data_IF_918077708130
#
_entry.id   IF_918077708130
#
_cell.length_a   1.000
_cell.length_b   1.000
_cell.length_c   1.000
_cell.angle_alpha   90.00
_cell.angle_beta   90.00
_cell.angle_gamma   90.00
#
_symmetry.space_group_name_H-M   'P 1'
#
loop_
_entity.id
_entity.type
_entity.pdbx_description
1 polymer ?
#
# COMPACT_ATOMS: atom_id res chain seq x y z
N UNK A 1 15.76 4.80 -34.92
CA UNK A 1 16.34 6.48 -33.91
C UNK A 1 17.16 5.60 -32.67
N UNK A 2 18.15 6.55 -33.26
CA UNK A 2 19.62 5.84 -32.42
C UNK A 2 19.14 6.09 -30.10
N UNK A 3 18.62 7.35 -30.41
CA UNK A 3 18.42 8.04 -29.21
C UNK A 3 19.30 9.32 -28.76
N UNK A 4 20.34 9.59 -29.79
CA UNK A 4 21.52 10.57 -29.89
C UNK A 4 20.59 12.10 -30.25
N UNK A 5 19.49 12.54 -30.72
CA UNK A 5 19.32 13.32 -31.44
C UNK A 5 17.92 13.46 -31.69
N UNK A 6 18.06 14.73 -30.87
CA UNK A 6 16.80 15.84 -31.01
C UNK A 6 15.66 15.54 -31.91
N UNK A 7 15.97 15.87 -33.16
CA UNK A 7 15.72 15.99 -34.70
C UNK A 7 16.27 15.51 -35.42
N UNK A 8 15.57 15.25 -36.52
CA UNK A 8 16.17 14.75 -38.00
C UNK A 8 15.33 14.58 -38.84
N UNK A 9 15.73 15.52 -40.33
CA UNK A 9 14.86 15.51 -41.54
C UNK A 9 15.47 15.26 -42.54
N UNK A 10 14.74 14.08 -43.42
CA UNK A 10 15.66 14.30 -45.10
C UNK A 10 15.33 15.30 -45.82
N UNK A 11 16.31 15.86 -46.41
CA UNK A 11 16.23 16.67 -47.34
C UNK A 11 16.89 15.94 -48.83
N UNK A 12 16.16 15.98 -50.25
CA UNK A 12 16.29 15.42 -51.55
C UNK A 12 16.76 15.83 -52.48
N UNK A 13 17.69 15.58 -53.38
CA UNK A 13 18.15 16.13 -54.71
C UNK A 13 18.57 14.99 -55.49
N UNK A 14 17.86 15.88 -56.29
CA UNK A 14 17.94 15.04 -57.99
C UNK A 14 19.18 15.51 -58.50
N UNK A 15 20.16 14.30 -58.49
CA UNK A 15 21.60 14.10 -59.26
C UNK A 15 21.32 13.16 -60.55
N UNK A 16 22.52 13.57 -61.41
CA UNK A 16 22.97 12.36 -62.22
C UNK A 16 22.34 11.03 -62.66
N UNK A 17 23.14 10.35 -61.76
CA UNK A 17 23.27 9.25 -60.76
C UNK A 17 22.06 8.74 -59.99
N UNK A 18 21.55 9.58 -59.77
CA UNK A 18 19.80 9.18 -58.94
C UNK A 18 19.68 9.93 -57.90
N UNK A 19 19.33 10.22 -56.80
CA UNK A 19 18.47 10.61 -55.87
C UNK A 19 19.76 10.70 -54.60
N UNK A 20 20.28 12.07 -54.26
CA UNK A 20 20.86 11.94 -53.04
C UNK A 20 19.86 12.59 -51.80
N UNK A 21 20.33 11.94 -50.97
CA UNK A 21 19.33 11.60 -49.48
C UNK A 21 20.54 12.40 -48.58
N UNK A 22 19.92 13.76 -47.49
CA UNK A 22 20.99 14.17 -47.06
C UNK A 22 19.78 14.12 -45.58
N UNK A 23 20.68 13.62 -44.48
CA UNK A 23 20.06 13.88 -43.20
C UNK A 23 20.45 14.56 -42.75
N UNK A 24 19.41 16.15 -42.06
CA UNK A 24 19.72 16.82 -41.08
C UNK A 24 19.62 16.58 -40.08
N UNK A 25 20.60 16.74 -39.12
CA UNK A 25 20.39 16.01 -37.48
C UNK A 25 20.56 17.14 -36.45
N UNK A 26 20.09 17.25 -35.64
CA UNK A 26 20.42 17.87 -34.10
C UNK A 26 20.51 16.62 -33.38
N UNK A 27 21.56 16.99 -32.45
CA UNK A 27 22.22 16.37 -31.54
C UNK A 27 21.34 16.72 -30.36
N UNK A 28 21.04 15.87 -29.47
CA UNK A 28 20.86 16.03 -27.85
C UNK A 28 21.77 16.94 -26.81
N UNK A 29 22.11 17.37 -25.89
CA UNK A 29 22.38 18.05 -25.58
C UNK A 29 23.80 17.01 -24.56
N UNK A 30 24.84 18.33 -24.45
CA UNK A 30 26.19 16.88 -24.04
C UNK A 30 25.61 16.76 -22.11
N UNK A 31 25.23 15.74 -21.60
CA UNK A 31 24.59 15.57 -19.87
C UNK A 31 25.96 16.04 -19.22
N UNK A 32 25.69 17.40 -18.41
CA UNK A 32 26.54 18.03 -17.24
C UNK A 32 26.48 17.62 -16.10
N UNK A 33 24.85 17.22 -15.47
CA UNK A 33 24.60 17.09 -14.70
C UNK A 33 23.41 16.42 -14.24
N UNK A 34 23.19 15.91 -13.22
CA UNK A 34 21.65 15.00 -12.82
C UNK A 34 20.99 15.66 -11.51
N UNK A 35 19.97 15.99 -11.54
CA UNK A 35 19.61 16.30 -10.37
C UNK A 35 18.42 15.37 -10.40
N UNK A 36 17.93 15.18 -8.85
CA UNK A 36 17.48 14.05 -8.53
C UNK A 36 16.46 14.97 -7.17
N UNK A 37 14.56 14.66 -7.29
CA UNK A 37 14.39 15.28 -6.31
C UNK A 37 12.92 14.15 -6.22
N UNK A 38 12.16 14.36 -4.31
CA UNK A 38 10.69 14.13 -4.60
C UNK A 38 11.20 12.72 -4.57
N UNK A 39 12.35 12.06 -3.93
CA UNK A 39 12.73 10.73 -3.57
C UNK A 39 13.06 10.73 -2.08
N UNK A 40 12.90 9.95 -1.43
CA UNK A 40 12.85 9.67 -0.23
C UNK A 40 12.84 7.87 0.47
N UNK A 41 12.34 7.17 -0.60
CA UNK A 41 12.85 5.80 -0.64
C UNK A 41 14.31 4.79 -1.17
N UNK A 42 14.80 5.96 -2.33
CA UNK A 42 15.82 5.15 -2.70
C UNK A 42 16.79 7.03 -2.25
N UNK A 43 17.76 6.92 -2.08
CA UNK A 43 18.71 7.74 -2.22
C UNK A 43 19.07 8.33 -3.73
N UNK A 44 19.63 9.45 -3.79
CA UNK A 44 20.42 10.12 -4.79
C UNK A 44 21.31 8.90 -5.41
N UNK A 45 22.09 8.46 -4.65
CA UNK A 45 23.29 7.62 -4.84
C UNK A 45 22.61 6.63 -5.36
N UNK A 46 21.58 5.88 -4.60
CA UNK A 46 20.98 4.79 -5.30
C UNK A 46 20.67 4.93 -7.33
N UNK A 47 19.53 5.98 -6.84
CA UNK A 47 18.82 6.77 -8.35
C UNK A 47 19.94 6.52 -9.61
N UNK A 48 21.39 7.24 -8.77
CA UNK A 48 22.24 7.66 -10.02
C UNK A 48 22.97 6.15 -10.78
N UNK A 49 23.16 5.54 -9.47
CA UNK A 49 23.81 3.96 -10.21
C UNK A 49 22.82 3.50 -10.43
N UNK A 50 21.54 3.78 -10.94
CA UNK A 50 20.99 2.50 -11.85
C UNK A 50 20.92 3.66 -13.12
N UNK A 51 21.75 4.82 -13.48
CA UNK A 51 21.72 4.96 -14.88
C UNK A 51 22.56 4.94 -15.61
N UNK A 52 22.55 4.57 -16.85
CA UNK A 52 23.69 3.66 -17.51
C UNK A 52 24.35 5.42 -18.69
N UNK A 53 23.17 6.75 -18.42
CA UNK A 53 23.78 7.67 -19.31
C UNK A 53 24.79 8.59 -17.82
N UNK A 54 25.90 8.68 -19.02
CA UNK A 54 26.97 9.60 -18.43
C UNK A 54 27.33 10.80 -18.23
N UNK A 55 27.69 11.71 -17.47
CA UNK A 55 28.09 12.79 -17.67
C UNK A 55 28.90 13.74 -18.71
N UNK A 56 29.74 14.09 -19.50
CA UNK A 56 30.13 14.27 -20.20
C UNK A 56 29.85 13.36 -21.57
N UNK A 57 28.78 12.80 -21.73
CA UNK A 57 28.28 12.33 -22.82
C UNK A 57 27.06 13.01 -23.86
N UNK A 58 27.18 12.95 -25.02
CA UNK A 58 26.18 13.02 -25.23
C UNK A 58 24.57 12.54 -25.07
N UNK A 59 23.47 13.14 -24.14
CA UNK A 59 22.28 12.34 -24.17
C UNK A 59 21.50 11.40 -24.69
N UNK A 60 21.79 10.01 -24.72
CA UNK A 60 20.85 9.02 -25.12
C UNK A 60 19.64 8.91 -24.61
N UNK A 61 18.23 9.38 -25.11
CA UNK A 61 17.14 9.87 -24.34
C UNK A 61 16.60 8.64 -24.85
N UNK A 62 16.92 7.33 -25.46
CA UNK A 62 16.31 5.96 -25.50
C UNK A 62 17.14 4.94 -24.22
N UNK A 63 18.07 5.27 -24.00
CA UNK A 63 19.09 4.78 -22.41
C UNK A 63 18.29 5.08 -21.40
N UNK A 64 18.22 6.74 -21.50
CA UNK A 64 17.85 7.31 -20.66
C UNK A 64 16.09 6.71 -20.05
N UNK A 65 15.29 6.97 -21.18
CA UNK A 65 14.31 5.66 -21.17
C UNK A 65 14.20 4.69 -20.20
N UNK A 66 14.99 4.00 -20.76
CA UNK A 66 15.12 2.45 -20.13
C UNK A 66 15.27 2.02 -19.04
N UNK A 67 16.77 3.45 -18.66
CA UNK A 67 16.90 3.52 -16.55
C UNK A 67 15.65 3.75 -15.96
N UNK A 68 15.01 4.95 -16.50
CA UNK A 68 14.08 5.71 -16.09
C UNK A 68 12.85 3.90 -15.41
N UNK A 69 12.22 3.70 -16.73
CA UNK A 69 11.67 2.45 -16.18
C UNK A 69 12.26 1.31 -15.50
N UNK A 70 13.23 0.87 -15.26
CA UNK A 70 14.19 0.19 -14.71
C UNK A 70 14.16 0.73 -13.36
N UNK A 71 14.11 1.99 -13.38
CA UNK A 71 14.15 2.82 -11.37
C UNK A 71 12.56 2.41 -11.08
N UNK A 72 11.44 2.93 -11.94
CA UNK A 72 10.27 2.48 -11.47
C UNK A 72 10.00 1.10 -11.50
N UNK A 73 10.35 0.35 -12.05
CA UNK A 73 10.19 -1.16 -11.29
C UNK A 73 11.07 -1.80 -10.39
N UNK A 74 12.24 -0.94 -9.98
CA UNK A 74 12.69 -1.60 -8.84
C UNK A 74 11.33 -1.04 -7.53
N UNK A 75 11.38 0.35 -7.53
CA UNK A 75 10.32 0.46 -7.00
C UNK A 75 9.59 -0.13 -6.84
N UNK A 76 8.46 -0.65 -7.47
CA UNK A 76 7.31 -1.76 -7.84
C UNK A 76 7.89 -3.03 -7.34
N UNK A 77 8.88 -3.25 -7.46
CA UNK A 77 9.63 -4.86 -6.83
C UNK A 77 9.64 -4.88 -5.17
N UNK A 78 9.89 -3.49 -4.70
CA UNK A 78 9.95 -3.36 -3.22
C UNK A 78 8.52 -2.98 -2.77
N UNK A 79 7.61 -2.92 -3.85
CA UNK A 79 6.33 -2.73 -3.15
C UNK A 79 5.50 -0.97 -3.08
N UNK A 80 6.96 -0.31 -3.94
CA UNK A 80 5.95 1.24 -4.03
C UNK A 80 5.44 1.57 -5.09
N UNK A 81 4.19 1.03 -5.49
CA UNK A 81 3.76 0.69 -6.79
C UNK A 81 3.10 1.93 -7.15
N UNK A 82 2.77 3.06 -6.43
CA UNK A 82 2.37 4.20 -6.98
C UNK A 82 3.78 5.37 -7.02
N UNK A 83 4.84 4.89 -7.09
CA UNK A 83 6.27 5.62 -6.97
C UNK A 83 6.16 5.95 -9.16
N UNK A 84 6.38 7.05 -9.12
CA UNK A 84 6.63 7.30 -10.84
C UNK A 84 7.50 8.82 -10.57
N UNK A 85 8.29 8.40 -11.85
CA UNK A 85 8.47 9.91 -12.55
C UNK A 85 7.62 10.91 -12.80
N UNK A 86 7.45 11.99 -12.18
CA UNK A 86 6.76 13.25 -12.39
C UNK A 86 7.11 14.19 -13.21
N UNK A 87 7.76 13.91 -14.00
CA UNK A 87 8.63 15.28 -14.43
C UNK A 87 10.03 15.28 -14.57
N UNK A 88 10.32 15.40 -16.06
CA UNK A 88 11.82 15.38 -17.16
C UNK A 88 12.18 16.45 -17.60
N UNK A 89 13.25 17.09 -17.22
CA UNK A 89 13.47 18.24 -17.91
C UNK A 89 15.03 18.33 -17.91
N UNK A 90 15.22 18.59 -19.44
CA UNK A 90 17.03 19.18 -19.62
C UNK A 90 16.91 20.55 -20.45
N UNK A 91 18.10 21.13 -19.59
CA UNK A 91 18.36 22.41 -20.18
C UNK A 91 19.21 22.33 -21.07
N UNK A 92 19.56 23.59 -21.73
CA UNK A 92 20.23 23.76 -22.82
C UNK A 92 21.70 23.61 -22.37
N UNK A 93 22.23 23.70 -21.23
CA UNK A 93 23.46 23.34 -20.46
C UNK A 93 23.56 22.13 -20.54
N UNK A 94 22.59 21.31 -20.47
CA UNK A 94 22.72 20.00 -20.26
C UNK A 94 22.74 19.40 -19.10
N UNK A 95 22.13 20.19 -18.11
CA UNK A 95 21.46 20.15 -16.89
C UNK A 95 20.07 19.00 -16.70
N UNK A 96 20.25 18.09 -16.36
CA UNK A 96 18.99 16.90 -16.82
C UNK A 96 18.74 16.67 -15.30
N UNK A 97 17.01 17.02 -14.88
CA UNK A 97 16.10 17.28 -14.08
C UNK A 97 15.29 16.10 -13.71
N UNK A 98 15.44 15.35 -12.76
CA UNK A 98 14.14 13.84 -12.12
C UNK A 98 13.30 14.20 -11.46
N UNK A 99 12.22 14.92 -11.51
CA UNK A 99 11.02 14.62 -10.13
C UNK A 99 10.37 13.36 -9.93
N UNK A 100 10.76 12.96 -8.94
CA UNK A 100 9.96 11.58 -8.15
C UNK A 100 8.48 12.37 -7.51
N UNK A 101 7.57 11.07 -7.90
CA UNK A 101 6.39 11.18 -7.00
C UNK A 101 6.32 9.75 -6.62
N UNK A 102 6.56 9.87 -5.19
CA UNK A 102 6.15 8.64 -4.60
C UNK A 102 5.39 8.18 -4.48
N UNK A 103 4.12 8.82 -3.73
CA UNK A 103 2.58 8.64 -3.41
C UNK A 103 2.35 8.64 -1.91
N UNK A 104 2.42 9.17 -1.27
CA UNK A 104 2.61 9.76 -0.10
C UNK A 104 0.82 9.67 0.76
N UNK A 105 0.84 8.62 1.53
CA UNK A 105 -0.58 8.56 2.30
C UNK A 105 -1.49 9.53 3.21
N UNK A 106 -1.90 10.12 2.61
CA UNK A 106 -2.37 11.43 3.49
C UNK A 106 -3.50 10.69 4.53
N UNK A 107 -4.54 9.44 4.75
CA UNK A 107 -4.31 9.25 5.70
C UNK A 107 -5.67 7.99 4.71
N UNK A 108 -6.77 7.32 5.87
CA UNK A 108 -7.26 6.49 6.03
C UNK A 108 -8.81 6.89 5.81
N UNK A 109 -9.73 6.45 4.97
CA UNK A 109 -11.29 5.99 5.63
C UNK A 109 -11.65 5.14 5.66
N UNK A 110 -12.63 4.48 6.45
CA UNK A 110 -13.72 3.59 6.96
C UNK A 110 -14.70 3.34 6.52
N UNK A 111 -15.04 2.44 5.75
CA UNK A 111 -16.81 2.43 5.11
C UNK A 111 -17.24 0.87 5.94
N UNK A 112 -18.78 0.95 6.11
CA UNK A 112 -19.11 -0.45 6.00
C UNK A 112 -19.29 -0.93 7.61
N UNK A 113 -18.81 -0.30 8.70
CA UNK A 113 -18.23 -0.59 10.12
C UNK A 113 -19.83 0.37 11.05
N UNK A 114 -20.64 -0.78 10.42
CA UNK A 114 -21.93 0.23 11.65
C UNK A 114 -21.72 0.24 13.28
N UNK A 115 -21.12 -1.36 13.33
CA UNK A 115 -20.97 -1.50 14.80
C UNK A 115 -19.76 -1.35 15.25
N UNK A 116 -18.52 -1.67 14.85
CA UNK A 116 -17.18 -1.46 14.97
C UNK A 116 -16.35 -0.13 14.56
N UNK A 117 -15.87 0.46 15.83
CA UNK A 117 -15.49 1.63 15.85
C UNK A 117 -14.20 1.67 14.68
N UNK A 118 -14.24 2.75 14.20
CA UNK A 118 -12.82 3.22 13.15
C UNK A 118 -11.35 2.88 13.91
N UNK A 119 -11.37 3.33 14.71
CA UNK A 119 -10.43 3.22 15.68
C UNK A 119 -9.63 1.94 15.90
N UNK A 120 -10.06 0.60 16.15
CA UNK A 120 -10.39 -0.80 15.92
C UNK A 120 -9.84 -1.22 14.54
N UNK A 121 -9.96 -0.41 13.60
CA UNK A 121 -9.82 -1.10 12.40
C UNK A 121 -8.45 -0.33 12.27
N UNK A 122 -8.19 1.52 11.93
CA UNK A 122 -7.08 2.14 11.61
C UNK A 122 -5.61 1.43 12.66
N UNK A 123 -6.00 1.68 13.87
CA UNK A 123 -4.96 0.59 15.00
C UNK A 123 -4.14 -0.67 14.32
N UNK A 124 -4.53 -1.21 13.25
CA UNK A 124 -4.36 -2.25 12.74
C UNK A 124 -3.44 -1.93 11.50
N UNK A 125 -3.00 -1.14 11.05
CA UNK A 125 -2.63 -0.35 10.19
C UNK A 125 -1.06 0.32 10.51
N UNK A 126 -0.80 -0.97 9.25
CA UNK A 126 0.99 -0.47 9.39
C UNK A 126 1.83 0.62 8.57
N UNK A 127 0.84 1.12 8.42
CA UNK A 127 1.95 2.47 7.75
C UNK A 127 1.03 3.64 8.74
N UNK A 128 1.51 5.40 8.24
CA UNK A 128 0.98 5.93 8.99
C UNK A 128 0.97 7.49 8.02
N UNK A 129 0.07 8.04 8.14
CA UNK A 129 0.25 9.50 7.22
C UNK A 129 1.33 10.05 7.24
N UNK A 130 2.06 10.11 6.21
CA UNK A 130 2.77 11.14 5.81
C UNK A 130 3.82 10.00 5.33
N UNK A 131 3.57 8.75 5.08
CA UNK A 131 4.35 7.15 5.16
C UNK A 131 4.80 7.31 3.62
N UNK A 132 4.97 7.21 2.82
CA UNK A 132 4.76 6.99 1.21
C UNK A 132 4.69 5.34 1.16
N UNK A 133 3.39 5.40 0.38
CA UNK A 133 2.60 4.19 0.31
C UNK A 133 3.28 2.94 -0.32
N UNK A 134 3.06 1.68 0.44
CA UNK A 134 3.38 0.15 -0.01
C UNK A 134 2.56 -0.44 0.25
N UNK A 135 2.96 -1.32 -1.15
CA UNK A 135 1.32 -2.46 -1.09
C UNK A 135 1.60 -3.55 0.08
N UNK A 136 2.64 -4.08 0.03
CA UNK A 136 2.60 -4.39 0.89
C UNK A 136 2.46 -5.08 2.30
N UNK A 137 3.26 -3.54 3.15
CA UNK A 137 2.54 -3.37 4.36
C UNK A 137 0.50 -2.97 4.06
N UNK A 138 0.22 -2.16 2.91
CA UNK A 138 -1.22 -2.42 3.10
C UNK A 138 -1.84 -4.11 3.11
N UNK A 139 -1.54 -5.14 2.16
CA UNK A 139 -1.84 -6.21 2.47
C UNK A 139 -1.66 -6.73 3.53
N UNK A 140 -0.49 -6.49 4.46
CA UNK A 140 -0.48 -7.01 5.48
C UNK A 140 -1.49 -6.26 6.71
N UNK A 141 -1.93 -4.92 6.22
CA UNK A 141 -2.95 -4.44 7.23
C UNK A 141 -4.63 -4.42 7.12
N UNK A 142 -4.74 -5.14 5.63
CA UNK A 142 -6.11 -5.75 5.31
C UNK A 142 -5.81 -7.11 6.00
N UNK A 143 -4.53 -8.06 5.91
CA UNK A 143 -5.14 -8.97 6.73
C UNK A 143 -4.56 -8.74 8.51
N UNK A 144 -4.55 -8.25 8.79
CA UNK A 144 -5.00 -8.09 10.42
C UNK A 144 -6.06 -7.83 10.87
N UNK A 145 -7.11 -6.86 10.00
CA UNK A 145 -8.03 -6.17 9.62
C UNK A 145 -9.33 -7.34 9.89
N UNK A 146 -8.73 -8.40 8.99
CA UNK A 146 -10.03 -9.64 8.77
C UNK A 146 -9.18 -10.34 9.99
N UNK A 147 -8.31 -10.54 10.45
CA UNK A 147 -7.74 -11.70 11.91
C UNK A 147 -8.20 -11.21 12.66
N UNK A 148 -8.86 -9.61 12.90
CA UNK A 148 -9.97 -9.29 13.73
C UNK A 148 -10.99 -10.10 14.29
N UNK A 149 -11.66 -10.84 13.08
CA UNK A 149 -12.55 -11.41 13.07
C UNK A 149 -13.84 -11.52 13.38
N UNK A 150 -14.17 -9.81 12.98
CA UNK A 150 -15.19 -8.84 13.23
C UNK A 150 -15.80 -8.98 11.37
N UNK A 151 -15.30 -9.35 10.55
CA UNK A 151 -15.67 -9.01 9.11
C UNK A 151 -15.58 -10.36 8.42
N UNK A 152 -16.74 -10.23 7.45
CA UNK A 152 -16.76 -11.06 6.40
C UNK A 152 -16.11 -10.82 5.26
N UNK A 153 -15.40 -9.47 5.08
CA UNK A 153 -14.89 -9.42 3.83
C UNK A 153 -14.14 -7.74 4.00
N UNK A 154 -13.03 -7.69 3.93
CA UNK A 154 -11.94 -6.44 3.86
C UNK A 154 -11.60 -6.16 2.58
N UNK A 155 -12.20 -4.89 2.24
CA UNK A 155 -11.38 -4.47 0.45
C UNK A 155 -10.82 -3.07 1.18
N UNK A 156 -9.85 -2.63 -0.05
CA UNK A 156 -8.85 -1.71 -0.01
C UNK A 156 -9.01 -1.19 -1.67
N UNK A 157 -9.44 0.54 -1.74
CA UNK A 157 -8.94 1.38 -2.50
C UNK A 157 -8.24 2.45 -2.36
N UNK A 158 -7.34 2.77 -3.30
CA UNK A 158 -6.71 4.00 -3.43
C UNK A 158 -7.99 5.25 -4.13
N UNK A 159 -7.75 6.39 -3.05
CA UNK A 159 -8.16 7.60 -3.19
C UNK A 159 -7.24 8.39 -3.53
N UNK A 160 -7.40 9.66 -4.46
CA UNK A 160 -6.86 10.96 -4.26
C UNK A 160 -6.69 11.25 -3.15
N UNK A 161 -5.63 12.19 -2.60
CA UNK A 161 -5.36 12.79 -1.59
C UNK A 161 -6.13 14.10 -1.38
N UNK A 162 -6.89 14.73 -0.53
CA UNK A 162 -7.75 15.85 -0.18
C UNK A 162 -7.14 17.24 -0.42
N UNK A 163 -5.83 16.79 0.16
CA UNK A 163 -4.78 17.99 0.58
C UNK A 163 -3.83 18.13 -0.62
N UNK A 164 -3.39 17.09 -1.55
CA UNK A 164 -2.71 17.31 -2.64
C UNK A 164 -2.88 15.49 -3.30
N UNK A 165 -3.81 16.11 -4.86
CA UNK A 165 -4.35 14.68 -5.41
C UNK A 165 -3.09 13.78 -6.10
N UNK A 166 -1.71 14.04 -5.69
CA UNK A 166 -0.58 13.10 -6.06
C UNK A 166 -0.58 12.44 -4.89
N UNK A 167 -0.92 12.77 -3.21
CA UNK A 167 -0.90 11.96 -2.58
C UNK A 167 -2.66 11.16 -2.31
N UNK A 168 -2.65 9.69 -1.75
CA UNK A 168 -3.56 9.07 -1.80
C UNK A 168 -4.54 8.89 -0.44
N UNK A 169 -5.30 8.76 -0.29
CA UNK A 169 -6.47 8.05 1.06
C UNK A 169 -6.42 7.09 0.59
N UNK A 170 -6.26 6.33 1.87
CA UNK A 170 -6.21 4.54 2.02
C UNK A 170 -8.19 4.04 1.99
N UNK A 171 -9.02 3.88 1.25
CA UNK A 171 -10.14 3.80 2.10
C UNK A 171 -10.55 2.73 2.30
N UNK A 172 -11.08 1.88 3.48
CA UNK A 172 -11.35 0.22 3.62
C UNK A 172 -12.65 0.04 3.42
N UNK A 173 -13.03 -0.67 2.86
CA UNK A 173 -14.53 -0.81 3.14
C UNK A 173 -14.36 -2.43 3.57
N UNK A 174 -15.68 -2.41 4.71
CA UNK A 174 -15.55 -3.93 5.61
C UNK A 174 -16.73 -3.87 5.64
N UNK A 175 -17.29 -5.24 5.69
CA UNK A 175 -18.18 -5.99 5.67
C UNK A 175 -18.79 -6.74 7.12
N UNK A 176 -19.13 -6.37 7.91
CA UNK A 176 -19.17 -6.51 9.07
C UNK A 176 -20.59 -7.68 9.65
N UNK A 177 -19.75 -8.98 10.32
CA UNK A 177 -20.45 -10.62 10.85
C UNK A 177 -20.65 -10.18 12.15
N UNK A 178 -21.49 -11.26 12.48
CA UNK A 178 -22.66 -10.90 13.87
C UNK A 178 -21.23 -11.75 14.87
N UNK A 179 -20.95 -10.86 15.73
CA UNK A 179 -19.69 -11.41 16.90
C UNK A 179 -20.30 -11.93 18.28
N UNK A 180 -21.49 -11.52 18.39
CA UNK A 180 -22.48 -12.52 19.11
C UNK A 180 -22.23 -13.43 19.32
N UNK A 181 -22.18 -14.59 20.52
CA UNK A 181 -22.34 -16.01 20.33
C UNK A 181 -23.03 -16.66 21.44
N UNK A 182 -23.88 -17.74 21.32
CA UNK A 182 -24.72 -18.38 22.42
C UNK A 182 -24.36 -19.92 22.41
N UNK A 183 -24.03 -20.21 23.33
CA UNK A 183 -23.76 -21.45 23.69
C UNK A 183 -24.36 -22.82 24.77
N UNK A 184 -24.62 -23.68 24.21
CA UNK A 184 -25.27 -24.92 25.84
C UNK A 184 -23.85 -26.04 25.46
N UNK A 185 -23.81 -26.31 26.97
CA UNK A 185 -22.76 -27.63 26.56
C UNK A 185 -23.44 -28.45 27.77
N UNK A 186 -23.30 -29.82 27.72
CA UNK A 186 -23.45 -30.86 28.84
C UNK A 186 -22.06 -31.15 29.42
N UNK A 187 -21.69 -32.17 30.70
CA UNK A 187 -20.19 -32.87 30.47
C UNK A 187 -21.20 -33.63 31.69
N UNK A 188 -19.96 -35.01 31.78
CA UNK A 188 -20.33 -35.87 33.36
C UNK A 188 -18.56 -35.53 33.62
N UNK A 189 -18.74 -35.45 35.21
CA UNK A 189 -17.86 -35.13 36.05
C UNK A 189 -18.09 -36.42 36.61
N UNK A 190 -16.86 -37.27 37.39
CA UNK A 190 -17.64 -38.96 38.23
C UNK A 190 -17.39 -38.08 39.44
N UNK A 191 -17.11 -36.25 40.08
CA UNK A 191 -17.05 -36.48 41.31
C UNK A 191 -18.51 -35.24 41.62
N UNK A 192 -18.72 -34.53 40.28
CA UNK A 192 -20.24 -34.07 40.35
C UNK A 192 -21.50 -34.33 39.65
N UNK A 193 -21.09 -35.41 38.68
CA UNK A 193 -22.08 -36.13 38.27
C UNK A 193 -22.13 -35.51 36.88
N UNK A 194 -23.92 -35.49 36.06
CA UNK A 194 -24.04 -34.50 34.85
C UNK A 194 -24.65 -33.11 35.68
N UNK A 195 -23.29 -32.26 34.49
CA UNK A 195 -23.50 -30.54 34.26
C UNK A 195 -23.78 -29.99 33.26
N UNK A 196 -25.02 -29.25 33.26
CA UNK A 196 -25.07 -28.41 32.21
C UNK A 196 -24.51 -26.84 32.36
N UNK A 197 -24.03 -26.12 30.86
CA UNK A 197 -24.13 -25.20 31.05
C UNK A 197 -24.33 -24.23 29.93
N UNK A 198 -24.71 -22.45 30.09
CA UNK A 198 -24.87 -21.97 29.30
C UNK A 198 -24.17 -20.84 29.36
N UNK A 199 -23.83 -20.53 27.61
CA UNK A 199 -22.83 -19.52 27.74
C UNK A 199 -23.48 -18.66 26.84
N UNK A 200 -23.08 -16.63 26.71
CA UNK A 200 -23.02 -15.64 26.02
C UNK A 200 -22.15 -14.92 26.18
N UNK A 201 -21.64 -14.53 24.82
CA UNK A 201 -20.92 -13.52 24.73
C UNK A 201 -20.73 -12.38 23.74
N UNK A 202 -19.93 -11.95 23.20
CA UNK A 202 -19.64 -10.79 22.05
C UNK A 202 -17.78 -10.55 22.14
N UNK A 203 -17.59 -11.14 20.98
CA UNK A 203 -16.07 -10.45 20.69
C UNK A 203 -15.84 -9.20 19.91
N UNK A 204 -16.76 -8.48 20.07
CA UNK A 204 -17.07 -7.09 19.53
C UNK A 204 -17.59 -6.07 20.25
N UNK A 205 -17.55 -6.19 22.15
CA UNK A 205 -18.71 -5.57 22.29
C UNK A 205 -18.38 -4.31 22.17
N UNK A 206 -19.68 -3.60 21.95
CA UNK A 206 -19.67 -2.21 21.64
C UNK A 206 -19.09 -1.51 20.31
N UNK A 207 -18.73 -2.82 19.80
CA UNK A 207 -18.02 -2.21 18.75
C UNK A 207 -16.62 -1.57 18.96
N UNK A 208 -15.75 -2.15 19.94
CA UNK A 208 -14.54 -1.64 20.51
C UNK A 208 -13.38 -2.30 20.60
N UNK A 209 -13.56 -3.89 19.98
CA UNK A 209 -12.72 -5.17 19.98
C UNK A 209 -12.51 -5.98 20.99
N UNK A 210 -13.35 -5.46 22.00
CA UNK A 210 -13.07 -5.81 23.71
C UNK A 210 -13.89 -7.07 23.39
N UNK A 211 -13.94 -8.33 24.22
CA UNK A 211 -14.83 -9.47 24.38
C UNK A 211 -15.31 -9.59 25.84
N UNK A 212 -16.50 -9.87 25.93
CA UNK A 212 -17.29 -10.45 27.04
C UNK A 212 -17.93 -11.49 26.51
N UNK A 213 -17.97 -12.28 27.97
CA UNK A 213 -18.28 -13.77 28.18
C UNK A 213 -19.09 -13.97 29.65
N UNK A 214 -20.26 -14.55 29.36
CA UNK A 214 -20.84 -14.89 30.21
C UNK A 214 -21.41 -16.15 30.55
N UNK A 215 -21.11 -17.06 31.37
CA UNK A 215 -21.21 -18.36 31.59
C UNK A 215 -21.99 -18.71 33.18
N UNK A 216 -22.80 -19.83 33.04
CA UNK A 216 -23.79 -20.42 33.84
C UNK A 216 -23.62 -22.07 33.60
N UNK A 217 -22.91 -22.61 34.93
CA UNK A 217 -22.90 -23.69 35.25
C UNK A 217 -24.18 -24.56 36.29
N UNK A 218 -24.62 -25.33 35.97
CA UNK A 218 -25.72 -26.04 36.69
C UNK A 218 -25.50 -27.91 36.50
N UNK A 219 -25.68 -27.89 37.96
CA UNK A 219 -26.51 -29.59 37.47
C UNK A 219 -25.37 -30.14 39.52
N UNK A 220 -24.91 -31.79 39.06
CA UNK A 220 -24.11 -32.25 40.37
C UNK A 220 -25.48 -33.16 40.80
N UNK A 221 -24.79 -34.13 41.44
CA UNK A 221 -25.75 -35.38 42.11
C UNK A 221 -26.64 -34.98 42.89
N UNK A 222 -26.51 -33.66 43.35
CA UNK A 222 -27.35 -32.92 44.72
C UNK A 222 -28.56 -31.86 44.28
N UNK A 223 -27.98 -31.87 43.09
CA UNK A 223 -28.46 -30.40 41.92
C UNK A 223 -28.71 -29.31 42.50
N UNK A 224 -27.34 -28.97 43.41
CA UNK A 224 -27.13 -27.65 44.17
C UNK A 224 -25.67 -26.94 43.69
N UNK A 225 -25.50 -27.70 42.96
CA UNK A 225 -23.27 -27.62 41.98
C UNK A 225 -24.31 -26.19 41.18
N UNK A 226 -24.10 -24.67 41.01
CA UNK A 226 -24.18 -23.94 40.26
C UNK A 226 -23.41 -22.58 40.09
N UNK A 227 -22.74 -22.76 39.21
CA UNK A 227 -21.67 -21.60 39.35
C UNK A 227 -21.75 -20.48 38.09
N UNK A 228 -21.31 -19.22 38.12
CA UNK A 228 -21.50 -18.02 37.11
C UNK A 228 -19.88 -17.73 37.10
N UNK A 229 -20.08 -17.52 35.78
CA UNK A 229 -18.37 -16.42 35.66
C UNK A 229 -18.41 -15.61 34.35
N UNK A 230 -18.07 -14.49 34.98
CA UNK A 230 -18.20 -13.44 34.02
C UNK A 230 -16.72 -13.15 33.23
N UNK A 231 -16.25 -13.18 32.39
CA UNK A 231 -15.01 -12.50 31.62
C UNK A 231 -14.79 -11.26 30.34
N UNK A 232 -14.28 -10.59 31.07
CA UNK A 232 -14.02 -9.24 29.92
C UNK A 232 -12.49 -8.94 29.51
N UNK A 233 -12.48 -9.06 28.04
CA UNK A 233 -11.11 -9.52 28.01
C UNK A 233 -10.71 -7.81 26.99
N UNK A 234 -9.38 -7.05 26.86
CA UNK A 234 -9.21 -5.59 26.18
C UNK A 234 -7.89 -6.21 25.74
N UNK A 235 -7.85 -6.79 24.44
CA UNK A 235 -6.61 -7.55 23.79
C UNK A 235 -5.67 -6.21 23.27
N UNK A 236 -5.93 -4.61 23.39
CA UNK A 236 -5.38 -3.82 23.43
C UNK A 236 -5.33 -2.91 24.35
N UNK A 237 -4.10 -3.34 25.05
CA UNK A 237 -3.81 -1.92 25.91
C UNK A 237 -2.75 -1.39 25.47
#
# INVERSE_FOLDING_TARGET
NMGYFYDNYPSFEVVPEGVKITYHVMENPVLRSVEISGNTIYSDEKIRSMLNVKEGEILNLRQLNADLSNIEGSYRKDGYILAKLRDISIDESGNLSLQFNEGVLEGYAVKGNDKTKDYVITREMRMKPGEVFNSEKARRSMQRVYNLGFFEDVSVRLLPGEKDPNNIIMELTVIEKRTGSFGIGAGYSSQDGLLGMISIGDTNFRGTGDSVRAMYEFGGDDGDDSGYSISYTKPWL
#
